data_IF_297895308029
#
_entry.id   IF_297895308029
#
_cell.length_a   1.000
_cell.length_b   1.000
_cell.length_c   1.000
_cell.angle_alpha   90.00
_cell.angle_beta   90.00
_cell.angle_gamma   90.00
#
_symmetry.space_group_name_H-M   'P 1'
#
loop_
_entity.id
_entity.type
_entity.pdbx_description
1 polymer ?
#
# COMPACT_ATOMS: atom_id res chain seq x y z
N UNK A 1 -18.54 2.00 -5.35
CA UNK A 1 -17.86 2.22 -6.62
C UNK A 1 -16.43 1.63 -6.13
N UNK A 2 -15.90 1.52 -7.51
CA UNK A 2 -14.54 0.93 -7.92
C UNK A 2 -13.39 1.52 -8.17
N UNK A 3 -12.91 2.02 -7.22
CA UNK A 3 -11.97 3.12 -7.41
C UNK A 3 -11.03 2.61 -7.58
N UNK A 4 -10.10 1.53 -7.52
CA UNK A 4 -9.42 0.79 -8.04
C UNK A 4 -9.67 -0.42 -9.00
N UNK A 5 -9.58 -0.04 -10.36
CA UNK A 5 -10.31 -0.85 -11.26
C UNK A 5 -8.89 -1.34 -12.15
N UNK A 6 -9.27 -2.46 -13.34
CA UNK A 6 -8.44 -2.84 -14.33
C UNK A 6 -7.67 -1.81 -14.95
N UNK A 7 -8.18 -0.85 -15.23
CA UNK A 7 -7.75 0.21 -16.44
C UNK A 7 -6.89 1.13 -15.65
N UNK A 8 -7.05 1.54 -14.38
CA UNK A 8 -6.31 2.00 -13.50
C UNK A 8 -5.16 1.61 -12.76
N UNK A 9 -5.11 0.20 -12.67
CA UNK A 9 -4.49 -0.58 -11.31
C UNK A 9 -2.66 -0.36 -11.67
N UNK A 10 -2.86 -0.80 -12.76
CA UNK A 10 -1.26 -0.42 -13.14
C UNK A 10 -0.44 0.91 -13.26
N UNK A 11 -1.39 1.99 -13.18
CA UNK A 11 -0.98 3.32 -13.26
C UNK A 11 -1.06 3.82 -11.83
N UNK A 12 -1.64 3.11 -10.69
CA UNK A 12 -1.20 3.54 -9.32
C UNK A 12 0.01 2.70 -8.55
N UNK A 13 -0.44 1.70 -9.09
CA UNK A 13 0.96 0.71 -8.54
C UNK A 13 2.62 1.78 -9.12
N UNK A 14 2.55 1.61 -10.52
CA UNK A 14 3.49 3.07 -10.81
C UNK A 14 4.07 3.90 -10.21
N UNK A 15 2.80 4.58 -9.64
CA UNK A 15 2.95 6.04 -9.00
C UNK A 15 3.37 5.35 -7.58
N UNK A 16 2.96 4.88 -7.22
CA UNK A 16 3.11 4.22 -5.63
C UNK A 16 4.67 3.86 -5.86
N UNK A 17 5.06 3.11 -6.42
CA UNK A 17 6.29 2.56 -6.42
C UNK A 17 7.45 3.41 -7.17
N UNK A 18 7.13 4.29 -7.96
CA UNK A 18 7.98 6.18 -8.29
C UNK A 18 7.73 6.43 -7.36
N UNK A 19 6.69 7.17 -6.26
CA UNK A 19 7.49 8.13 -4.97
C UNK A 19 7.84 7.10 -4.52
N UNK A 20 7.67 6.10 -4.32
CA UNK A 20 8.45 4.90 -2.88
C UNK A 20 10.21 5.04 -3.51
N UNK A 21 10.43 4.38 -4.45
CA UNK A 21 12.04 4.98 -4.87
C UNK A 21 12.66 6.05 -4.52
N UNK A 22 11.68 7.29 -4.93
CA UNK A 22 12.07 8.77 -4.96
C UNK A 22 12.38 8.84 -3.17
N UNK A 23 11.64 8.70 -2.49
CA UNK A 23 12.01 8.69 -1.27
C UNK A 23 12.92 7.91 -0.72
N UNK A 24 13.28 6.68 -0.79
CA UNK A 24 14.17 5.58 -1.13
C UNK A 24 15.53 6.45 -1.36
N UNK A 25 15.73 7.13 -2.73
CA UNK A 25 16.81 7.66 -3.23
C UNK A 25 17.25 8.72 -2.89
N UNK A 26 16.49 10.09 -2.38
CA UNK A 26 16.55 11.01 -1.59
C UNK A 26 16.84 10.64 0.10
N UNK A 27 16.62 9.96 0.26
CA UNK A 27 17.15 9.21 1.77
C UNK A 27 18.36 8.70 1.79
N UNK A 28 18.96 7.85 0.96
CA UNK A 28 20.24 7.19 0.97
C UNK A 28 21.27 9.20 0.31
N UNK A 29 21.13 9.53 -0.72
CA UNK A 29 21.75 11.14 -0.83
C UNK A 29 21.86 11.89 0.14
N UNK A 30 20.53 11.61 1.07
CA UNK A 30 20.92 12.72 2.05
C UNK A 30 21.64 12.00 3.38
N UNK A 31 21.99 10.93 3.66
CA UNK A 31 22.83 10.16 4.81
C UNK A 31 23.97 9.31 3.88
N UNK A 32 24.34 10.09 2.48
CA UNK A 32 25.85 9.48 2.19
C UNK A 32 25.73 7.72 1.89
N UNK A 33 24.44 7.85 2.43
CA UNK A 33 24.33 6.04 1.92
C UNK A 33 24.55 5.19 0.39
N UNK A 34 24.93 4.19 0.85
CA UNK A 34 24.54 3.19 -0.44
C UNK A 34 24.46 2.09 0.06
N UNK A 35 23.49 1.15 -0.91
CA UNK A 35 22.64 0.54 -0.36
C UNK A 35 23.23 -0.66 -1.94
N UNK A 36 23.79 -1.50 -1.00
CA UNK A 36 25.09 -2.98 -1.41
C UNK A 36 23.69 -4.00 -2.32
N UNK A 37 22.28 -4.13 -1.92
CA UNK A 37 21.85 -4.61 -2.74
C UNK A 37 20.34 -4.09 -3.44
N UNK A 38 20.79 -3.06 -3.99
CA UNK A 38 20.00 -2.22 -5.02
C UNK A 38 19.02 -2.67 -5.64
N UNK A 39 19.46 -3.52 -6.56
CA UNK A 39 18.51 -4.17 -7.63
C UNK A 39 17.53 -4.82 -6.48
N UNK A 40 17.83 -6.11 -5.79
CA UNK A 40 16.60 -6.49 -5.07
C UNK A 40 16.15 -5.57 -4.30
N UNK A 41 16.25 -4.07 -3.77
CA UNK A 41 15.71 -3.52 -2.74
C UNK A 41 14.37 -2.87 -3.50
N UNK A 42 15.01 -2.74 -4.74
CA UNK A 42 14.21 -1.89 -6.05
C UNK A 42 12.73 -3.10 -6.42
N UNK A 43 13.02 -3.82 -6.59
CA UNK A 43 12.28 -4.78 -7.26
C UNK A 43 11.47 -5.16 -5.85
N UNK A 44 11.80 -5.09 -4.68
CA UNK A 44 10.84 -5.15 -3.28
C UNK A 44 10.17 -4.28 -3.52
N UNK A 45 10.79 -3.05 -3.32
CA UNK A 45 10.06 -1.66 -3.09
C UNK A 45 8.71 -1.86 -4.27
N UNK A 46 8.79 -2.38 -5.50
CA UNK A 46 7.88 -2.71 -6.79
C UNK A 46 7.14 -3.95 -6.40
N UNK A 47 7.08 -4.70 -5.33
CA UNK A 47 6.75 -5.99 -4.81
C UNK A 47 5.54 -5.42 -3.94
N UNK A 48 5.93 -4.55 -3.09
CA UNK A 48 5.36 -3.81 -2.17
C UNK A 48 3.96 -3.46 -2.52
N UNK A 49 4.00 -2.06 -3.77
CA UNK A 49 3.83 -1.50 -4.33
C UNK A 49 2.05 -1.98 -4.74
N UNK A 50 3.13 -3.20 -5.34
CA UNK A 50 1.87 -4.81 -6.33
C UNK A 50 0.71 -4.86 -5.16
N UNK A 51 1.32 -5.49 -3.50
CA UNK A 51 0.60 -5.79 -2.78
C UNK A 51 -0.32 -4.90 -1.97
N UNK A 52 0.15 -3.85 -1.47
CA UNK A 52 -0.36 -3.10 -0.77
C UNK A 52 -1.87 -2.45 -1.87
N UNK A 53 -1.54 -2.04 -3.33
CA UNK A 53 -2.39 -1.76 -4.25
C UNK A 53 -3.49 -2.87 -4.51
N UNK A 54 -3.33 -4.59 -4.45
CA UNK A 54 -3.90 -5.14 -4.91
C UNK A 54 -4.82 -4.85 -3.38
N UNK A 55 -4.34 -5.10 -2.17
CA UNK A 55 -5.21 -5.45 -1.01
C UNK A 55 -6.04 -4.39 -0.71
N UNK A 56 -5.75 -2.98 -1.22
CA UNK A 56 -6.64 -1.58 -1.25
C UNK A 56 -7.81 -2.07 -2.48
N UNK A 57 -7.39 -2.80 -3.29
CA UNK A 57 -8.47 -3.08 -4.62
C UNK A 57 -9.68 -3.74 -4.12
N UNK A 58 -9.32 -5.12 -3.44
CA UNK A 58 -10.19 -6.28 -2.43
C UNK A 58 -11.17 -5.24 -1.46
N UNK A 59 -10.88 -3.93 -0.92
CA UNK A 59 -11.60 -3.15 0.04
C UNK A 59 -13.31 -2.85 -0.51
N UNK A 60 -12.99 -2.78 -2.27
CA UNK A 60 -14.46 -2.89 -3.44
C UNK A 60 -15.37 -3.96 -2.65
N UNK A 61 -14.79 -5.56 -2.41
CA UNK A 61 -15.76 -6.96 -2.03
C UNK A 61 -15.98 -6.59 -0.50
N UNK A 62 -15.37 -6.31 0.11
CA UNK A 62 -15.39 -5.86 1.60
C UNK A 62 -16.00 -4.83 2.32
N UNK A 63 -16.74 -4.06 1.58
CA UNK A 63 -17.57 -2.75 1.52
C UNK A 63 -18.81 -3.07 2.33
N UNK A 64 -19.36 -4.17 2.58
CA UNK A 64 -20.87 -4.53 3.43
C UNK A 64 -20.25 -4.61 4.37
N UNK A 65 -19.22 -4.97 4.83
CA UNK A 65 -18.46 -4.75 6.26
C UNK A 65 -17.97 -3.40 7.13
N UNK A 66 -18.23 -3.26 8.28
CA UNK A 66 -17.91 -2.07 8.79
C UNK A 66 -16.60 -2.12 8.39
N UNK A 67 -16.19 -0.35 8.59
CA UNK A 67 -14.80 0.06 8.15
C UNK A 67 -13.35 0.28 8.49
N UNK A 68 -13.58 -0.45 10.17
CA UNK A 68 -12.67 -0.38 10.93
C UNK A 68 -12.29 -1.77 11.10
N UNK A 69 -12.81 -2.88 10.81
CA UNK A 69 -12.35 -4.10 10.80
C UNK A 69 -11.58 -4.51 9.21
N UNK A 70 -12.60 -3.89 8.20
CA UNK A 70 -12.17 -3.85 7.22
C UNK A 70 -10.41 -3.38 7.06
N UNK A 71 -10.50 -2.22 6.95
CA UNK A 71 -9.10 -1.05 7.67
C UNK A 71 -8.15 -2.04 8.33
N UNK A 72 -8.36 -2.41 9.35
CA UNK A 72 -7.45 -2.75 10.45
C UNK A 72 -7.17 -4.75 9.92
N UNK A 73 -8.05 -5.20 9.40
CA UNK A 73 -7.44 -6.24 8.46
C UNK A 73 -7.08 -6.05 7.37
N UNK A 74 -6.84 -4.98 5.78
CA UNK A 74 -6.53 -5.25 5.00
C UNK A 74 -4.51 -4.74 5.65
N UNK A 75 -4.36 -4.12 6.63
CA UNK A 75 -2.83 -3.79 7.49
C UNK A 75 -2.38 -5.44 7.58
N UNK A 76 -3.34 -5.79 8.55
CA UNK A 76 -2.66 -7.58 9.52
C UNK A 76 -2.06 -8.29 8.07
N UNK A 77 -3.33 -8.03 6.64
CA UNK A 77 -2.81 -9.40 5.84
C UNK A 77 -1.61 -8.66 5.23
N UNK A 78 -1.75 -7.09 4.98
CA UNK A 78 -0.46 -6.80 4.27
C UNK A 78 0.92 -7.05 5.37
N UNK A 79 1.10 -6.86 6.42
CA UNK A 79 2.13 -6.90 7.19
C UNK A 79 2.51 -8.20 7.53
N UNK A 80 1.23 -9.17 7.72
CA UNK A 80 1.68 -10.85 7.96
C UNK A 80 1.87 -11.39 6.47
N UNK A 81 1.75 -10.97 5.55
CA UNK A 81 2.55 -11.52 3.86
C UNK A 81 3.78 -10.92 3.84
N UNK A 82 4.01 -9.50 4.12
CA UNK A 82 5.52 -9.52 4.25
C UNK A 82 6.41 -9.94 4.89
N UNK A 83 6.13 -10.19 6.11
CA UNK A 83 6.70 -10.60 7.71
C UNK A 83 6.74 -12.11 7.22
N UNK A 84 5.78 -12.89 6.73
CA UNK A 84 5.84 -14.25 6.56
C UNK A 84 6.82 -14.81 5.08
N UNK A 85 6.81 -13.57 3.97
CA UNK A 85 7.39 -13.72 2.99
C UNK A 85 9.22 -13.57 3.64
N UNK A 86 9.92 -12.76 4.60
CA UNK A 86 10.91 -12.47 5.29
C UNK A 86 11.10 -13.51 6.08
N UNK A 87 10.42 -14.06 6.64
CA UNK A 87 10.63 -15.24 7.12
C UNK A 87 10.69 -16.51 6.33
N UNK A 88 10.00 -16.90 5.49
CA UNK A 88 10.52 -17.97 4.15
C UNK A 88 11.76 -17.70 3.76
N UNK A 89 12.37 -16.29 3.37
CA UNK A 89 13.67 -16.20 2.75
C UNK A 89 14.76 -16.17 3.88
N UNK A 90 14.38 -16.14 5.12
CA UNK A 90 15.40 -16.21 6.62
C UNK A 90 15.84 -17.61 6.19
N UNK A 91 15.34 -18.66 6.00
CA UNK A 91 15.46 -19.87 5.63
C UNK A 91 16.93 -20.32 4.51
N UNK A 92 17.10 -19.35 3.54
CA UNK A 92 17.78 -19.56 2.09
C UNK A 92 18.93 -18.93 2.55
N UNK A 93 18.80 -17.63 3.44
CA UNK A 93 19.76 -16.29 3.01
C UNK A 93 19.97 -15.69 4.88
N UNK A 94 20.94 -15.26 4.84
CA UNK A 94 21.32 -14.75 6.05
C UNK A 94 20.75 -13.23 6.33
N UNK A 95 19.58 -13.21 7.35
CA UNK A 95 18.71 -11.84 7.18
C UNK A 95 19.54 -11.21 8.46
N UNK A 96 19.87 -9.69 8.21
CA UNK A 96 20.19 -8.85 9.21
C UNK A 96 19.39 -8.93 10.95
N UNK A 97 19.98 -8.55 11.21
CA UNK A 97 19.19 -8.68 13.42
C UNK A 97 18.29 -8.01 12.96
N UNK A 98 17.94 -6.67 12.76
CA UNK A 98 17.15 -5.91 12.41
C UNK A 98 16.01 -5.92 11.19
N UNK A 99 16.04 -7.17 10.60
CA UNK A 99 15.52 -7.46 9.43
C UNK A 99 14.00 -7.16 9.11
N UNK A 100 13.63 -7.87 10.19
CA UNK A 100 11.67 -8.05 10.61
C UNK A 100 11.45 -6.23 10.79
N UNK A 101 11.99 -5.60 11.75
CA UNK A 101 11.75 -4.40 12.18
C UNK A 101 12.06 -3.30 10.69
N UNK A 102 12.85 -3.27 10.49
CA UNK A 102 13.11 -2.46 9.79
C UNK A 102 12.50 -2.62 8.43
N UNK A 103 11.60 -4.00 8.20
CA UNK A 103 11.08 -4.61 7.02
C UNK A 103 9.14 -4.12 7.15
N UNK A 104 8.94 -3.86 8.53
CA UNK A 104 7.92 -3.65 9.08
C UNK A 104 7.16 -2.46 8.98
N UNK A 105 8.17 -1.53 9.22
CA UNK A 105 8.55 0.16 9.46
C UNK A 105 8.18 0.46 7.58
N UNK A 106 9.32 -0.48 6.64
CA UNK A 106 9.58 0.24 5.47
C UNK A 106 7.76 -0.41 4.74
N UNK A 107 7.30 -1.30 5.27
CA UNK A 107 5.56 -1.16 4.68
C UNK A 107 4.46 -0.77 5.48
N UNK A 108 4.52 -0.19 6.84
CA UNK A 108 3.40 0.43 7.32
C UNK A 108 3.38 1.62 6.69
N UNK A 109 4.56 2.78 6.39
CA UNK A 109 4.37 3.64 6.23
C UNK A 109 3.76 3.94 4.93
N UNK A 110 4.41 2.98 3.65
CA UNK A 110 3.96 3.55 2.66
C UNK A 110 2.05 2.97 2.57
N UNK A 111 2.20 1.90 3.33
CA UNK A 111 0.46 1.11 3.40
C UNK A 111 -0.12 2.45 4.08
N UNK A 112 0.28 2.97 5.17
CA UNK A 112 -0.74 3.69 5.73
C UNK A 112 -0.79 5.38 4.87
N UNK A 113 0.08 5.63 3.96
CA UNK A 113 -0.27 6.42 3.25
C UNK A 113 -1.10 6.22 2.07
N UNK A 114 -1.00 5.40 1.49
CA UNK A 114 -1.44 5.04 0.10
C UNK A 114 -3.37 4.27 0.76
N UNK A 115 -2.91 4.01 1.75
CA UNK A 115 -4.84 3.62 2.30
C UNK A 115 -5.37 5.33 3.07
N UNK A 116 -4.55 6.17 3.61
CA UNK A 116 -5.29 7.36 3.90
C UNK A 116 -5.87 8.17 2.80
N UNK A 117 -4.95 8.05 1.46
CA UNK A 117 -5.13 8.82 0.24
C UNK A 117 -6.43 7.86 -0.40
N UNK A 118 -6.30 7.13 -0.18
CA UNK A 118 -7.22 6.02 -0.79
C UNK A 118 -8.48 6.27 -0.37
N UNK A 119 -8.90 6.60 0.90
CA UNK A 119 -9.76 6.45 1.75
C UNK A 119 -10.43 7.63 2.00
N UNK A 120 -9.97 9.00 1.83
CA UNK A 120 -9.73 10.02 1.72
C UNK A 120 -11.08 10.23 0.43
N UNK A 121 -10.45 9.60 -1.00
CA UNK A 121 -10.99 9.49 -1.90
C UNK A 121 -12.79 9.09 -2.33
N UNK A 122 -12.19 7.63 -1.19
CA UNK A 122 -13.17 7.43 -1.21
C UNK A 122 -14.98 7.90 -0.55
N UNK A 123 -13.96 8.20 0.91
CA UNK A 123 -15.48 9.06 1.25
C UNK A 123 -15.87 10.23 0.57
N UNK A 124 -14.92 10.92 -0.13
CA UNK A 124 -15.55 12.07 -0.97
C UNK A 124 -16.67 12.05 -2.12
N UNK A 125 -15.90 10.65 -3.19
CA UNK A 125 -16.95 10.26 -4.10
C UNK A 125 -18.64 9.83 -3.28
N UNK A 126 -18.46 9.15 -2.01
CA UNK A 126 -19.17 9.02 -1.25
C UNK A 126 -20.33 10.28 -0.94
N UNK A 127 -19.57 11.72 -0.75
CA UNK A 127 -20.42 12.39 -0.59
C UNK A 127 -20.79 12.85 -1.59
N UNK A 128 -20.38 13.24 -2.73
CA UNK A 128 -20.33 13.29 -3.96
C UNK A 128 -21.69 12.60 -4.71
N UNK A 129 -21.75 11.68 -4.60
CA UNK A 129 -23.27 10.30 -4.91
C UNK A 129 -23.80 10.65 -4.17
N UNK A 130 -23.89 10.78 -2.85
CA UNK A 130 -25.31 10.76 -1.88
C UNK A 130 -25.96 12.45 -2.13
N UNK A 131 -25.24 13.65 -2.52
CA UNK A 131 -25.68 14.80 -2.53
C UNK A 131 -26.60 14.93 -4.20
N UNK A 132 -25.65 13.84 -5.30
CA UNK A 132 -26.71 14.18 -6.37
C UNK A 132 -28.06 13.51 -5.90
N UNK A 133 -28.17 12.27 -5.28
CA UNK A 133 -29.05 11.61 -4.92
C UNK A 133 -30.16 12.33 -4.15
N UNK A 134 -29.85 13.39 -3.35
CA UNK A 134 -30.97 14.54 -2.74
C UNK A 134 -31.08 15.11 -3.65
N UNK A 135 -30.35 15.77 -4.48
CA UNK A 135 -30.94 16.85 -5.66
C UNK A 135 -32.04 16.03 -6.45
N UNK A 136 -32.01 14.73 -6.61
CA UNK A 136 -33.00 14.09 -8.03
C UNK A 136 -34.13 13.62 -7.11
N UNK A 137 -34.05 13.22 -5.52
CA UNK A 137 -35.30 12.99 -4.79
C UNK A 137 -36.14 14.28 -4.75
N UNK A 138 -35.31 15.49 -4.88
CA UNK A 138 -36.21 16.88 -4.52
C UNK A 138 -36.54 17.47 -5.84
N UNK A 139 -36.40 16.33 -7.12
CA UNK A 139 -37.36 16.88 -8.58
C UNK A 139 -38.33 16.04 -8.65
#
# INVERSE_FOLDING_TARGET
MKLINRKNYISIVCICFTLNVLVKLIWEKAHGLTDPHYAENIFLCFGIALLITTILAIHYYLQRFPFIPVFVGQYLITEGLVLGFVWLIGHYVTLAPTAYRDMFISVTIPFAVCALVYYLIFFRQIRKANAIIEQLNLD
#
